data_IF_234758517084
#
_entry.id   IF_234758517084
#
_cell.length_a   1.000
_cell.length_b   1.000
_cell.length_c   1.000
_cell.angle_alpha   90.00
_cell.angle_beta   90.00
_cell.angle_gamma   90.00
#
_symmetry.space_group_name_H-M   'P 1'
#
loop_
_entity.id
_entity.type
_entity.pdbx_description
1 polymer ?
#
# COMPACT_ATOMS: atom_id res chain seq x y z
N UNK A 1 -17.03 9.75 -10.11
CA UNK A 1 -15.89 9.40 -9.88
C UNK A 1 -14.47 10.16 -8.49
N UNK A 2 -14.31 9.45 -7.41
CA UNK A 2 -13.45 9.51 -6.71
C UNK A 2 -12.46 9.13 -6.70
N UNK A 3 -11.48 10.05 -5.97
CA UNK A 3 -10.03 9.87 -5.59
C UNK A 3 -10.08 8.90 -3.94
N UNK A 4 -9.39 8.10 -4.14
CA UNK A 4 -9.34 7.13 -2.41
C UNK A 4 -8.08 6.41 -2.70
N UNK A 5 -7.53 6.98 -1.22
CA UNK A 5 -6.71 6.58 -0.41
C UNK A 5 -6.72 5.17 0.64
N UNK A 6 -6.21 3.93 0.28
CA UNK A 6 -6.36 2.98 0.95
C UNK A 6 -4.90 3.09 1.82
N UNK A 7 -5.19 3.48 3.06
CA UNK A 7 -4.10 3.13 4.06
C UNK A 7 -4.24 2.16 4.73
N UNK A 8 -3.05 0.73 4.04
CA UNK A 8 -2.91 0.00 4.92
C UNK A 8 -2.14 -0.10 6.29
N UNK A 9 -2.40 -0.16 7.48
CA UNK A 9 -1.85 -0.69 8.26
C UNK A 9 -1.95 -1.72 9.27
N UNK A 10 -2.69 -2.61 9.17
CA UNK A 10 -2.75 -3.52 9.90
C UNK A 10 -1.49 -4.81 9.70
N UNK A 11 -1.11 -5.68 10.17
CA UNK A 11 -0.44 -6.64 10.09
C UNK A 11 -0.76 -7.94 10.06
N UNK A 12 -2.17 -8.26 9.64
CA UNK A 12 -3.03 -9.37 9.38
C UNK A 12 -3.22 -9.51 8.24
N UNK A 13 -2.85 -10.39 7.66
CA UNK A 13 -2.76 -10.89 5.89
C UNK A 13 -4.10 -10.81 5.52
N UNK A 14 -4.86 -11.38 6.50
CA UNK A 14 -6.67 -11.57 6.14
C UNK A 14 -6.90 -9.75 5.81
N UNK A 15 -6.85 -9.28 6.81
CA UNK A 15 -7.04 -7.55 6.78
C UNK A 15 -6.49 -6.67 5.42
N UNK A 16 -5.39 -7.02 5.01
CA UNK A 16 -4.42 -6.64 3.97
C UNK A 16 -5.35 -7.29 2.82
N UNK A 17 -5.52 -8.25 2.69
CA UNK A 17 -6.00 -9.06 1.56
C UNK A 17 -7.46 -8.37 1.08
N UNK A 18 -8.43 -8.26 2.19
CA UNK A 18 -9.65 -7.27 1.77
C UNK A 18 -9.62 -5.74 1.49
N UNK A 19 -8.08 -5.13 2.00
CA UNK A 19 -7.94 -3.69 1.48
C UNK A 19 -7.62 -3.67 0.18
N UNK A 20 -6.67 -4.78 -0.41
CA UNK A 20 -6.26 -5.09 -1.87
C UNK A 20 -8.11 -5.28 -2.62
N UNK A 21 -8.66 -6.24 -1.99
CA UNK A 21 -9.96 -6.61 -2.58
C UNK A 21 -10.81 -5.36 -2.64
N UNK A 22 -11.00 -4.13 -1.93
CA UNK A 22 -11.76 -3.50 -1.77
C UNK A 22 -10.74 -2.19 -3.34
N UNK A 23 -9.52 -2.26 -2.65
CA UNK A 23 -8.98 -1.40 -3.90
C UNK A 23 -9.13 -2.08 -5.29
N UNK A 24 -9.09 -3.21 -5.61
CA UNK A 24 -9.55 -3.97 -7.03
C UNK A 24 -11.07 -3.26 -7.19
N UNK A 25 -12.03 -3.57 -6.46
CA UNK A 25 -13.92 -2.95 -6.76
C UNK A 25 -13.90 -1.64 -6.78
N UNK A 26 -12.93 -1.04 -6.20
CA UNK A 26 -13.29 0.23 -6.45
C UNK A 26 -13.09 1.41 -7.85
N UNK A 27 -11.35 0.41 -8.28
CA UNK A 27 -11.21 0.85 -9.45
C UNK A 27 -12.05 0.06 -10.68
N UNK A 28 -12.75 -1.00 -10.69
CA UNK A 28 -13.32 -1.51 -11.26
C UNK A 28 -14.95 -0.95 -11.16
N UNK A 29 -14.92 -0.10 -9.92
CA UNK A 29 -16.49 0.26 -10.55
C UNK A 29 -15.63 2.62 -10.80
N UNK A 30 -14.66 2.19 -11.36
CA UNK A 30 -14.19 3.71 -12.18
C UNK A 30 -14.00 5.06 -11.35
N UNK A 31 -13.35 4.64 -9.96
CA UNK A 31 -12.37 5.44 -9.05
C UNK A 31 -10.88 5.34 -9.28
N UNK A 32 -10.60 6.64 -8.90
CA UNK A 32 -8.54 6.28 -8.51
C UNK A 32 -8.75 5.85 -7.57
N UNK A 33 -8.07 5.00 -7.66
CA UNK A 33 -7.60 4.76 -6.22
C UNK A 33 -5.80 4.74 -6.11
N UNK A 34 -5.28 4.60 -4.76
CA UNK A 34 -4.14 4.75 -4.81
C UNK A 34 -4.13 3.32 -3.27
N UNK A 35 -2.66 2.99 -2.90
CA UNK A 35 -2.65 2.58 -1.87
C UNK A 35 -1.40 2.60 -1.36
N UNK A 36 -1.03 2.76 -0.22
CA UNK A 36 0.14 3.35 0.94
C UNK A 36 -0.28 2.46 1.58
N UNK A 37 1.23 1.55 1.84
CA UNK A 37 0.89 0.39 2.69
C UNK A 37 2.46 0.89 3.88
N UNK A 38 2.08 0.87 5.22
CA UNK A 38 2.54 1.52 6.50
C UNK A 38 2.16 0.89 7.44
N UNK A 39 2.71 0.65 8.63
CA UNK A 39 2.80 0.51 10.09
C UNK A 39 2.93 -1.15 9.37
N UNK A 40 2.34 -2.29 10.36
CA UNK A 40 2.66 -4.02 10.51
C UNK A 40 2.28 -4.20 9.01
N UNK A 41 1.50 -3.56 7.98
CA UNK A 41 1.11 -4.41 6.58
C UNK A 41 2.17 -4.34 6.10
N UNK A 42 3.52 -3.80 6.24
CA UNK A 42 5.09 -3.59 5.36
C UNK A 42 5.62 -5.07 5.61
N UNK A 43 5.28 -6.03 6.46
CA UNK A 43 5.60 -7.08 6.52
C UNK A 43 5.06 -8.27 5.73
N UNK A 44 4.13 -7.91 5.53
CA UNK A 44 3.27 -8.59 4.44
C UNK A 44 3.69 -8.86 2.73
N UNK A 45 4.41 -7.95 2.28
CA UNK A 45 5.01 -7.72 1.34
C UNK A 45 5.36 -8.82 0.59
N UNK A 46 6.66 -9.04 1.33
CA UNK A 46 7.28 -10.19 1.40
C UNK A 46 6.52 -11.68 1.14
N UNK A 47 5.78 -11.72 2.35
CA UNK A 47 4.70 -12.98 1.96
C UNK A 47 4.03 -13.19 0.76
N UNK A 48 3.58 -12.04 0.38
CA UNK A 48 2.48 -12.11 -0.88
C UNK A 48 3.50 -12.16 -2.01
N UNK A 49 4.80 -11.91 -2.40
CA UNK A 49 5.65 -11.62 -3.00
C UNK A 49 5.90 -13.55 -3.05
N UNK A 50 6.20 -14.54 -1.90
CA UNK A 50 6.62 -15.67 -2.05
C UNK A 50 5.35 -16.68 -2.81
N UNK A 51 3.71 -15.84 -2.44
CA UNK A 51 3.19 -16.90 -2.51
C UNK A 51 2.25 -16.35 -4.14
N UNK A 52 3.35 -15.72 -4.83
CA UNK A 52 2.66 -15.24 -6.44
C UNK A 52 1.45 -14.55 -6.46
N UNK A 53 0.99 -13.45 -5.43
CA UNK A 53 -0.52 -13.40 -5.09
C UNK A 53 -1.07 -12.65 -6.03
N UNK A 54 -1.81 -13.23 -6.96
CA UNK A 54 -1.89 -12.17 -8.07
C UNK A 54 -2.81 -11.46 -8.19
N UNK A 55 -3.59 -11.37 -6.76
CA UNK A 55 -4.40 -9.77 -6.76
C UNK A 55 -3.46 -8.94 -6.53
N UNK A 56 -2.82 -8.88 -5.57
CA UNK A 56 -1.39 -8.14 -4.47
C UNK A 56 -0.72 -7.34 -6.50
N UNK A 57 -0.07 -8.73 -6.85
CA UNK A 57 0.98 -8.56 -8.26
C UNK A 57 0.31 -7.20 -9.38
N UNK A 58 -1.16 -7.95 -9.79
CA UNK A 58 -1.94 -6.78 -10.19
C UNK A 58 -1.99 -5.58 -9.53
N UNK A 59 -2.32 -5.11 -8.50
CA UNK A 59 -2.06 -3.89 -8.06
C UNK A 59 -0.88 -3.20 -8.34
N UNK A 60 0.38 -4.00 -7.91
CA UNK A 60 1.81 -3.75 -8.01
C UNK A 60 1.83 -3.25 -9.34
N UNK A 61 1.87 -4.09 -10.42
CA UNK A 61 2.33 -3.70 -11.64
C UNK A 61 1.66 -2.69 -11.89
N UNK A 62 0.05 -2.36 -12.62
CA UNK A 62 -0.74 -1.38 -12.38
C UNK A 62 -0.38 0.16 -12.20
N UNK A 63 0.54 0.33 -11.07
CA UNK A 63 0.84 1.46 -10.20
C UNK A 63 -0.47 1.63 -8.87
N UNK A 64 -0.94 1.00 -8.63
CA UNK A 64 -1.90 1.22 -7.66
C UNK A 64 -1.42 1.33 -6.30
N UNK A 65 -0.33 0.26 -5.70
CA UNK A 65 0.44 0.16 -4.66
C UNK A 65 1.19 2.18 -5.33
N UNK A 66 1.10 2.90 -4.15
CA UNK A 66 1.80 3.99 -4.67
C UNK A 66 2.92 3.87 -3.85
N UNK A 67 3.25 3.85 -2.95
CA UNK A 67 4.50 3.09 -2.07
C UNK A 67 4.15 2.32 -1.02
N UNK A 68 5.63 1.64 -0.41
CA UNK A 68 6.04 1.22 0.79
C UNK A 68 6.47 2.55 2.09
N UNK A 69 5.75 2.77 3.51
CA UNK A 69 6.69 3.55 4.48
C UNK A 69 8.34 3.24 4.27
N UNK A 70 9.14 3.98 3.92
CA UNK A 70 10.73 3.55 4.52
C UNK A 70 10.80 3.52 5.98
N UNK A 71 10.51 4.35 6.98
CA UNK A 71 10.71 4.01 8.33
C UNK A 71 10.07 2.50 8.75
N UNK A 72 8.97 2.38 8.68
CA UNK A 72 8.39 1.00 9.16
C UNK A 72 9.36 -0.22 8.60
N UNK A 73 9.60 -0.13 7.34
CA UNK A 73 10.43 -0.66 6.88
C UNK A 73 11.36 -1.51 6.75
N UNK A 74 12.38 -0.07 7.93
CA UNK A 74 13.44 -0.16 8.86
C UNK A 74 13.24 -0.68 10.17
N UNK A 75 12.33 -0.30 10.55
CA UNK A 75 11.89 -0.66 12.39
C UNK A 75 11.13 -2.09 12.38
N UNK A 76 10.57 -2.61 11.69
CA UNK A 76 10.38 -3.81 11.32
C UNK A 76 11.03 -5.07 10.23
N UNK A 77 12.85 -4.82 10.15
CA UNK A 77 13.47 -5.13 9.33
C UNK A 77 12.97 -5.83 8.06
N UNK A 78 12.26 -5.32 7.45
CA UNK A 78 11.64 -5.96 6.01
C UNK A 78 12.28 -5.15 5.17
N UNK A 79 13.20 -3.77 5.36
CA UNK A 79 13.88 -3.18 4.35
C UNK A 79 13.89 -3.96 3.22
N UNK A 80 15.51 -4.60 2.79
CA UNK A 80 15.52 -5.04 2.01
C UNK A 80 14.66 -6.04 1.40
N UNK A 81 13.56 -7.00 1.98
CA UNK A 81 12.31 -7.57 1.29
C UNK A 81 11.37 -6.55 0.54
N UNK A 82 11.18 -5.31 0.88
CA UNK A 82 10.58 -4.07 0.28
C UNK A 82 11.25 -3.68 -0.35
N UNK A 83 12.64 -3.43 -0.55
CA UNK A 83 13.73 -2.74 -1.59
C UNK A 83 13.35 -3.74 -2.98
N UNK A 84 13.16 -5.10 -2.59
CA UNK A 84 13.36 -6.06 -3.13
C UNK A 84 12.07 -6.67 -4.45
N UNK A 85 11.21 -5.92 -3.25
CA UNK A 85 9.62 -5.81 -4.34
C UNK A 85 9.22 -5.28 -5.30
N UNK A 86 10.15 -3.78 -5.38
CA UNK A 86 10.30 -2.75 -6.63
C UNK A 86 9.14 -1.85 -5.99
N UNK A 87 8.40 -1.67 -5.30
CA UNK A 87 7.52 -0.90 -4.98
C UNK A 87 8.23 0.35 -4.21
N UNK A 88 8.28 1.29 -4.50
CA UNK A 88 8.71 2.73 -4.07
C UNK A 88 8.84 3.00 -2.71
N UNK A 89 9.84 3.48 -1.99
CA UNK A 89 9.57 4.34 -0.57
C UNK A 89 9.18 5.06 -0.73
N UNK A 90 8.26 5.73 0.61
CA UNK A 90 8.11 6.44 0.88
C UNK A 90 8.54 6.79 2.23
N UNK A 91 8.85 8.41 2.09
CA UNK A 91 9.05 9.10 3.68
C UNK A 91 8.95 10.79 4.12
N UNK A 92 8.15 11.23 2.97
CA UNK A 92 7.39 12.57 3.36
C UNK A 92 7.04 13.43 4.23
N UNK A 93 6.46 12.35 5.39
CA UNK A 93 5.94 12.92 6.69
C UNK A 93 7.31 13.23 7.48
N UNK A 94 7.77 12.48 7.84
CA UNK A 94 9.08 12.29 8.64
C UNK A 94 9.88 11.23 8.52
N UNK A 95 9.96 10.69 7.75
CA UNK A 95 10.67 9.08 7.00
C UNK A 95 9.46 8.19 6.74
N UNK A 96 8.15 8.22 7.32
CA UNK A 96 7.15 7.88 7.34
C UNK A 96 6.12 8.37 6.00
N UNK A 97 5.46 7.24 5.51
CA UNK A 97 4.55 7.62 4.13
C UNK A 97 3.32 8.28 4.73
N UNK A 98 3.43 9.99 4.35
CA UNK A 98 2.28 11.04 4.86
C UNK A 98 1.39 10.60 3.90
N UNK A 99 0.04 10.90 4.49
CA UNK A 99 -1.07 11.33 3.43
C UNK A 99 -1.25 12.52 2.78
N UNK A 100 -0.42 13.72 3.22
CA UNK A 100 -0.81 14.89 2.69
C UNK A 100 -0.65 15.08 1.35
N UNK A 101 0.10 15.29 0.43
CA UNK A 101 0.31 14.97 -0.47
C UNK A 101 -0.93 14.38 -1.56
N UNK A 102 -1.14 13.35 -1.09
CA UNK A 102 -2.22 12.45 -1.13
C UNK A 102 -3.87 13.52 -1.34
N UNK A 103 -3.87 14.34 -0.19
CA UNK A 103 -5.24 14.81 0.08
C UNK A 103 -5.15 16.13 -0.17
N UNK A 104 -4.16 16.84 -0.33
CA UNK A 104 -3.99 18.11 -1.90
C UNK A 104 -3.96 17.84 -3.13
N UNK A 105 -3.85 16.32 -3.26
CA UNK A 105 -4.61 15.99 -4.60
C UNK A 105 -5.89 15.53 -4.79
N UNK A 106 -6.85 15.73 -3.49
CA UNK A 106 -8.15 15.43 -3.55
C UNK A 106 -8.29 13.98 -3.39
N UNK A 107 -7.40 13.49 -2.81
CA UNK A 107 -7.87 11.82 -2.08
C UNK A 107 -8.54 11.75 -0.80
N UNK A 108 -9.71 10.80 -0.87
CA UNK A 108 -10.28 10.29 -0.04
C UNK A 108 -9.52 9.11 1.41
N UNK A 109 -9.26 9.26 2.70
CA UNK A 109 -8.33 8.25 2.81
C UNK A 109 -9.54 7.42 3.46
N UNK A 110 -8.84 6.29 3.22
CA UNK A 110 -9.82 5.20 4.09
C UNK A 110 -8.73 4.33 5.07
N UNK A 111 -8.53 3.95 6.25
CA UNK A 111 -7.46 3.37 6.63
C UNK A 111 -8.14 1.69 7.26
N UNK A 112 -7.42 0.93 7.08
CA UNK A 112 -7.11 -0.75 6.49
C UNK A 112 -6.43 -1.15 7.82
#
# INVERSE_FOLDING_TARGET
>A
MKKILIYAMEGKKMCFLHALMNAKQLKGGGHDVKIVIEGQACTLIGELEKDENKLYLSLKEDGTIAGVCLACSKVLEVYDTNKASGIPFLDDMNGHAGTLSFVDDGYEVIVF
#
